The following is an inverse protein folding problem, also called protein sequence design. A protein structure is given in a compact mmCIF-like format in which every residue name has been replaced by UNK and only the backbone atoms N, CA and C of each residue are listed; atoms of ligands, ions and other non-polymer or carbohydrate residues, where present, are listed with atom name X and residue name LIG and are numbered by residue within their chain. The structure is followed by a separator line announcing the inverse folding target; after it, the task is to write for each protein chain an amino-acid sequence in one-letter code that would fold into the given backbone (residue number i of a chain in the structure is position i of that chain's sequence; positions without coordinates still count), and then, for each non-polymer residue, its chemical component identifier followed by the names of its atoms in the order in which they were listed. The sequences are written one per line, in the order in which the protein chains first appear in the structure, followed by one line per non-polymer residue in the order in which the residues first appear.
data_IF_446588722886
#
_entry.id   IF_446588722886
#
_cell.length_a   1.000
_cell.length_b   1.000
_cell.length_c   1.000
_cell.angle_alpha   90.00
_cell.angle_beta   90.00
_cell.angle_gamma   90.00
#
_symmetry.space_group_name_H-M   'P 1'
#
loop_
_entity.id
_entity.type
_entity.pdbx_description
1 polymer ?
#
# COMPACT_ATOMS: atom_id res chain seq x y z
N UNK A 1 17.16 17.63 8.33
CA UNK A 1 16.62 16.81 9.00
C UNK A 1 15.21 17.30 9.87
N UNK A 2 15.32 19.32 9.56
CA UNK A 2 14.13 19.61 10.28
C UNK A 2 13.58 20.66 8.80
N UNK A 3 14.29 20.48 8.05
CA UNK A 3 14.37 21.76 7.45
C UNK A 3 14.43 21.15 5.62
N UNK A 4 13.92 19.95 5.01
CA UNK A 4 13.60 19.81 3.96
C UNK A 4 12.43 19.08 3.93
N UNK A 5 11.31 19.99 3.42
CA UNK A 5 9.58 19.77 3.64
C UNK A 5 9.33 19.73 5.06
N UNK A 6 9.84 20.89 5.41
CA UNK A 6 9.16 20.76 7.28
C UNK A 6 8.83 19.54 7.75
N UNK A 7 9.30 18.20 7.41
CA UNK A 7 8.86 17.03 8.48
C UNK A 7 7.10 16.56 7.67
N UNK A 8 7.10 16.99 6.80
CA UNK A 8 5.91 16.24 5.61
C UNK A 8 6.34 15.05 5.78
N UNK A 9 6.98 14.48 4.97
CA UNK A 9 7.09 13.23 4.72
C UNK A 9 6.52 12.14 6.11
N UNK A 10 7.25 12.50 7.40
CA UNK A 10 6.75 11.92 8.72
C UNK A 10 5.63 11.90 8.83
N UNK A 11 4.56 13.23 8.54
CA UNK A 11 3.23 13.40 8.47
C UNK A 11 2.79 12.55 7.48
N UNK A 12 3.13 12.65 6.27
CA UNK A 12 2.06 11.41 5.47
C UNK A 12 2.51 9.94 5.89
N UNK A 13 3.55 9.65 6.32
CA UNK A 13 4.06 7.80 6.63
C UNK A 13 3.14 7.98 7.63
N UNK A 14 2.96 8.62 8.66
CA UNK A 14 2.30 8.63 9.93
C UNK A 14 0.15 8.33 9.42
N UNK A 15 0.06 9.51 8.30
CA UNK A 15 -1.45 9.36 8.02
C UNK A 15 -1.34 8.26 7.41
N UNK A 16 -0.96 7.62 6.64
CA UNK A 16 -0.61 6.59 5.85
C UNK A 16 -1.24 5.11 6.83
N UNK A 17 0.03 5.12 8.15
CA UNK A 17 -0.18 4.39 8.81
C UNK A 17 -1.55 4.27 9.50
N UNK A 18 -2.42 5.46 10.05
CA UNK A 18 -3.33 5.45 11.01
C UNK A 18 -4.56 5.07 9.65
N UNK A 19 -4.46 5.89 8.76
CA UNK A 19 -5.08 4.97 7.72
C UNK A 19 -5.61 3.64 7.40
N UNK A 20 -4.43 3.50 7.13
CA UNK A 20 -4.03 1.56 7.44
C UNK A 20 -4.56 0.62 7.66
N UNK A 21 -4.38 1.20 9.68
CA UNK A 21 -4.70 0.79 10.91
C UNK A 21 -6.09 0.75 10.67
N UNK A 22 -6.75 1.80 10.56
CA UNK A 22 -8.15 2.04 10.60
C UNK A 22 -9.15 1.00 9.42
N UNK A 23 -8.46 1.10 8.70
CA UNK A 23 -9.16 0.47 7.47
C UNK A 23 -9.01 -1.26 8.32
N UNK A 24 -7.62 -1.64 8.21
CA UNK A 24 -7.77 -3.05 8.34
C UNK A 24 -8.35 -3.50 9.57
N UNK A 25 -8.93 -2.61 10.55
CA UNK A 25 -9.63 -2.76 11.56
C UNK A 25 -10.94 -2.84 11.49
N UNK A 26 -11.78 -2.29 10.00
CA UNK A 26 -12.70 -2.64 9.50
C UNK A 26 -13.31 -3.82 8.93
N UNK A 27 -12.25 -4.90 8.61
CA UNK A 27 -12.04 -6.23 8.08
C UNK A 27 -11.19 -7.17 8.98
N UNK A 28 -10.53 -6.62 9.82
CA UNK A 28 -9.38 -7.90 10.55
C UNK A 28 -9.40 -7.12 12.02
N UNK A 29 -10.41 -7.94 13.40
CA UNK A 29 -10.03 -7.38 14.53
C UNK A 29 -8.73 -7.81 15.22
N UNK A 30 -7.63 -8.50 13.92
CA UNK A 30 -6.29 -8.82 14.84
C UNK A 30 -5.15 -7.71 14.62
N UNK A 31 -5.42 -6.59 14.00
CA UNK A 31 -4.93 -5.64 13.99
C UNK A 31 -3.68 -5.67 12.59
N UNK A 32 -2.71 -4.71 12.63
CA UNK A 32 -1.84 -4.53 11.79
C UNK A 32 -0.71 -5.08 11.92
N UNK A 33 0.52 -5.22 11.38
CA UNK A 33 2.00 -5.88 11.90
C UNK A 33 2.56 -4.78 10.97
N UNK A 34 3.56 -3.59 11.97
CA UNK A 34 4.22 -2.70 11.49
C UNK A 34 5.84 -3.25 11.67
N UNK A 35 6.63 -2.90 10.45
CA UNK A 35 8.01 -3.17 10.76
C UNK A 35 8.90 -2.05 9.92
N UNK A 36 9.80 -1.31 10.84
CA UNK A 36 10.58 -0.22 10.23
C UNK A 36 12.08 -0.82 9.52
N UNK A 37 12.21 -0.48 8.87
CA UNK A 37 13.29 -1.21 7.78
C UNK A 37 14.40 -0.90 8.37
N UNK A 38 14.68 0.80 9.07
CA UNK A 38 15.74 1.02 9.65
C UNK A 38 16.16 1.18 10.98
N UNK A 39 15.07 0.57 11.22
CA UNK A 39 14.75 0.81 12.97
C UNK A 39 14.48 -0.75 13.49
N UNK A 40 15.64 -1.15 14.35
CA UNK A 40 14.82 -2.30 14.82
C UNK A 40 14.22 -1.94 16.18
N UNK A 41 12.98 -2.73 16.42
CA UNK A 41 12.10 -2.14 17.23
C UNK A 41 11.42 -3.49 17.94
N UNK A 42 11.95 -4.89 17.34
CA UNK A 42 11.81 -6.43 17.87
C UNK A 42 11.53 -6.61 19.43
N UNK A 43 12.43 -5.80 20.39
CA UNK A 43 12.99 -5.88 21.57
C UNK A 43 11.74 -5.21 22.46
N UNK A 44 10.72 -4.28 21.71
CA UNK A 44 10.28 -3.00 22.13
C UNK A 44 8.54 -3.88 22.73
N UNK A 45 8.02 -3.33 23.70
CA UNK A 45 7.03 -4.31 24.30
C UNK A 45 6.03 -3.14 24.64
N UNK A 46 4.62 -3.21 24.66
CA UNK A 46 3.60 -2.44 25.14
C UNK A 46 3.33 -2.81 26.60
N UNK A 47 2.30 -1.81 27.13
CA UNK A 47 2.23 -2.11 28.85
C UNK A 47 1.60 -3.52 29.23
N UNK A 48 1.36 -4.25 28.29
CA UNK A 48 0.74 -5.46 28.13
C UNK A 48 1.52 -6.76 27.95
N UNK A 49 3.00 -6.31 27.91
CA UNK A 49 4.14 -7.36 27.26
C UNK A 49 3.71 -7.79 25.94
N UNK A 50 3.54 -7.20 24.98
CA UNK A 50 2.87 -7.55 23.93
C UNK A 50 4.07 -7.12 22.88
N UNK A 51 4.22 -7.71 22.21
CA UNK A 51 5.41 -6.70 20.69
C UNK A 51 4.68 -4.93 20.13
N UNK A 52 5.47 -4.34 20.59
CA UNK A 52 4.85 -2.67 20.17
C UNK A 52 4.13 -3.20 18.55
N UNK A 53 5.14 -4.01 17.83
CA UNK A 53 4.94 -3.92 16.41
C UNK A 53 3.90 -4.50 15.82
N UNK A 54 3.05 -5.39 16.70
CA UNK A 54 1.86 -6.25 16.33
C UNK A 54 0.70 -6.17 16.54
N UNK A 55 -0.24 -5.77 16.59
CA UNK A 55 -1.65 -5.81 16.75
C UNK A 55 -1.96 -4.25 16.84
N UNK A 56 -1.41 -3.97 15.84
CA UNK A 56 -1.63 -2.56 16.35
C UNK A 56 -2.85 -2.02 15.53
N UNK A 57 -3.85 -1.42 15.71
CA UNK A 57 -4.99 -0.76 15.59
C UNK A 57 -5.47 0.27 15.69
N UNK A 58 -5.11 1.46 16.87
CA UNK A 58 -5.12 2.67 16.87
C UNK A 58 -3.89 3.64 16.74
N UNK A 59 -4.62 4.52 17.08
CA UNK A 59 -4.00 6.05 16.53
C UNK A 59 -2.37 6.54 17.39
N UNK A 60 -3.04 5.97 18.83
CA UNK A 60 -2.59 5.99 19.91
C UNK A 60 -1.51 4.84 19.67
N UNK A 61 -1.28 3.83 19.81
CA UNK A 61 -0.07 2.75 19.21
C UNK A 61 0.83 3.13 18.06
N UNK A 62 -0.03 3.58 17.23
CA UNK A 62 1.00 4.26 16.11
C UNK A 62 2.15 5.14 16.81
N UNK A 63 1.40 6.23 17.20
CA UNK A 63 2.08 7.41 17.79
C UNK A 63 3.33 6.80 18.64
N UNK A 64 2.88 5.53 19.37
CA UNK A 64 4.17 4.83 20.34
C UNK A 64 4.91 4.20 19.67
N UNK A 65 4.72 3.93 18.46
CA UNK A 65 5.87 3.66 17.58
C UNK A 65 6.50 4.20 17.07
N UNK A 66 5.78 5.17 16.76
CA UNK A 66 7.19 6.42 15.67
C UNK A 66 7.59 7.02 17.03
N UNK A 67 7.55 7.36 18.64
CA UNK A 67 8.30 7.26 19.35
C UNK A 67 9.29 6.55 18.98
N UNK A 68 9.15 5.94 19.08
CA UNK A 68 10.47 5.05 18.83
C UNK A 68 11.40 4.65 17.97
N UNK A 69 11.33 5.54 17.18
CA UNK A 69 11.69 5.63 15.78
C UNK A 69 12.79 6.59 15.25
N UNK A 70 14.15 6.05 14.79
CA UNK A 70 15.15 7.18 14.31
C UNK A 70 14.88 7.24 12.90
N UNK A 71 14.56 8.37 12.43
CA UNK A 71 14.63 8.43 10.79
C UNK A 71 15.96 8.67 10.40
N UNK A 72 16.91 7.91 10.70
CA UNK A 72 18.05 7.81 10.17
C UNK A 72 18.68 6.82 9.19
N UNK A 73 19.84 7.10 8.32
CA UNK A 73 20.39 5.70 7.78
C UNK A 73 20.30 5.19 5.88
N UNK A 74 20.71 4.54 5.78
CA UNK A 74 20.56 3.73 4.62
C UNK A 74 19.03 3.49 4.63
N UNK A 75 18.95 2.93 3.57
CA UNK A 75 17.19 2.11 3.16
C UNK A 75 17.77 0.39 2.67
N UNK A 76 17.93 0.04 3.81
CA UNK A 76 18.17 -1.45 3.02
C UNK A 76 16.89 -2.16 2.81
N UNK A 77 15.68 -2.04 1.53
CA UNK A 77 14.43 -2.01 1.49
C UNK A 77 14.20 -3.79 1.42
N UNK A 78 14.69 -4.41 0.12
CA UNK A 78 14.86 -5.92 -0.03
C UNK A 78 15.31 -6.33 0.80
N UNK A 79 16.71 -6.61 1.39
CA UNK A 79 17.18 -7.27 2.99
C UNK A 79 16.11 -6.59 4.13
N UNK A 80 16.08 -5.79 4.19
CA UNK A 80 14.84 -5.54 5.70
C UNK A 80 13.38 -6.32 5.08
N UNK A 81 13.27 -5.81 4.04
CA UNK A 81 11.41 -6.47 3.65
C UNK A 81 11.84 -7.81 3.79
N UNK A 82 12.92 -8.90 3.48
CA UNK A 82 12.81 -9.80 3.31
C UNK A 82 13.23 -10.57 5.01
N UNK A 83 13.70 -10.46 5.70
CA UNK A 83 14.04 -10.64 7.13
C UNK A 83 12.60 -10.24 7.81
N UNK A 84 12.47 -9.43 7.80
CA UNK A 84 11.57 -8.36 9.03
C UNK A 84 10.03 -8.71 8.61
N UNK A 85 9.54 -9.51 7.53
CA UNK A 85 8.46 -9.28 6.96
C UNK A 85 8.36 -10.77 6.17
N UNK A 86 9.23 -11.37 5.22
CA UNK A 86 8.68 -12.51 4.58
C UNK A 86 9.05 -13.26 5.08
N UNK A 87 9.81 -13.54 5.77
CA UNK A 87 10.54 -14.96 6.81
C UNK A 87 9.86 -14.54 7.86
N UNK A 88 10.52 -13.56 9.10
CA UNK A 88 9.48 -13.67 10.34
C UNK A 88 7.84 -13.32 10.21
N UNK A 89 7.41 -12.98 9.11
CA UNK A 89 5.85 -13.11 9.26
C UNK A 89 5.06 -14.06 7.98
N UNK A 90 5.30 -13.74 6.88
CA UNK A 90 4.34 -14.56 6.25
C UNK A 90 5.15 -16.02 5.98
N UNK A 91 6.05 -16.27 5.68
CA UNK A 91 6.83 -18.11 5.56
C UNK A 91 6.89 -18.24 6.67
N UNK A 92 7.02 -18.01 8.37
CA UNK A 92 6.70 -18.34 9.04
C UNK A 92 5.71 -19.06 10.10
N UNK A 93 4.26 -18.23 9.24
CA UNK A 93 2.97 -18.61 9.69
C UNK A 93 2.73 -19.58 7.87
N UNK A 94 3.19 -19.63 6.84
CA UNK A 94 3.05 -20.15 5.99
C UNK A 94 3.52 -21.88 6.59
N UNK A 95 4.41 -22.28 6.63
CA UNK A 95 5.45 -23.01 7.21
C UNK A 95 4.47 -23.44 8.60
N UNK A 96 3.97 -23.31 9.34
CA UNK A 96 3.06 -23.58 11.05
C UNK A 96 1.74 -23.84 10.46
N UNK A 97 1.60 -23.63 9.14
CA UNK A 97 0.10 -23.91 9.34
C UNK A 97 -0.89 -22.93 9.84
N UNK A 98 -0.53 -21.48 9.70
CA UNK A 98 -1.00 -20.36 10.71
C UNK A 98 -1.30 -19.34 9.59
N UNK A 99 -0.94 -19.47 7.94
CA UNK A 99 -1.17 -18.24 7.34
C UNK A 99 -2.99 -18.59 7.09
N UNK A 100 -3.49 -18.36 7.65
CA UNK A 100 -5.13 -18.48 7.55
C UNK A 100 -6.04 -17.57 6.28
N UNK A 101 -5.49 -16.03 6.34
CA UNK A 101 -5.70 -15.08 5.50
C UNK A 101 -4.74 -14.51 3.86
N UNK A 102 -4.73 -14.47 3.19
CA UNK A 102 -3.78 -13.48 2.21
C UNK A 102 -3.76 -12.33 2.84
N UNK A 103 -2.52 -11.89 2.94
CA UNK A 103 -1.38 -10.73 3.41
C UNK A 103 -0.85 -9.79 2.67
N UNK A 104 -1.25 -8.44 2.37
CA UNK A 104 -1.14 -7.53 1.51
C UNK A 104 -0.06 -6.94 2.45
N UNK A 105 0.96 -6.53 2.05
CA UNK A 105 2.48 -6.14 2.30
C UNK A 105 2.56 -4.66 1.84
N UNK A 106 2.33 -3.13 2.51
CA UNK A 106 2.56 -2.33 1.95
C UNK A 106 3.36 -1.61 2.45
N UNK A 107 4.90 -1.11 1.92
CA UNK A 107 6.03 -0.36 1.97
C UNK A 107 5.75 0.99 1.76
N UNK A 108 5.80 1.69 2.27
CA UNK A 108 5.81 3.19 2.14
C UNK A 108 7.59 3.67 2.20
N UNK A 109 7.70 4.36 1.34
CA UNK A 109 9.10 4.84 1.36
C UNK A 109 9.18 5.99 0.49
N UNK A 110 10.28 6.86 0.89
CA UNK A 110 10.81 8.01 0.78
C UNK A 110 11.49 8.92 0.01
N UNK A 111 12.32 7.39 -0.66
CA UNK A 111 13.99 7.70 -1.66
C UNK A 111 13.96 6.13 -2.01
N UNK A 112 15.05 6.06 -2.85
CA UNK A 112 15.34 4.45 -3.83
C UNK A 112 16.08 3.69 -2.41
N UNK A 113 15.89 2.11 -2.79
CA UNK A 113 16.66 1.36 -2.14
C UNK A 113 18.10 1.79 -2.04
N UNK A 114 18.92 1.80 -0.57
CA UNK A 114 20.14 2.32 -0.96
C UNK A 114 21.10 1.06 0.27
N UNK A 115 22.55 0.65 0.78
CA UNK A 115 22.94 0.19 1.27
C UNK A 115 22.95 -1.76 1.06
N UNK A 116 22.31 -1.75 0.06
CA UNK A 116 22.07 -3.46 -0.84
C UNK A 116 22.05 -3.35 -2.07
N UNK A 117 22.96 -4.50 -2.26
CA UNK A 117 22.06 -5.09 -4.12
C UNK A 117 21.16 -4.37 -4.41
N UNK A 118 21.21 -3.81 -5.74
CA UNK A 118 20.12 -2.81 -6.49
C UNK A 118 19.23 -3.86 -6.71
N UNK A 119 19.02 -5.18 -7.10
CA UNK A 119 18.09 -6.43 -7.52
C UNK A 119 17.51 -7.08 -5.55
N UNK A 120 17.87 -6.65 -4.86
CA UNK A 120 17.37 -7.03 -3.63
C UNK A 120 16.04 -7.25 -3.39
N UNK A 121 15.62 -6.20 -3.93
CA UNK A 121 14.03 -5.67 -3.57
C UNK A 121 13.55 -7.04 -4.85
N UNK A 122 13.43 -7.24 -5.87
CA UNK A 122 13.33 -7.70 -7.13
C UNK A 122 13.17 -9.40 -6.66
N UNK A 123 14.38 -9.74 -5.24
CA UNK A 123 14.73 -11.15 -5.53
C UNK A 123 14.04 -11.43 -4.31
N UNK A 124 13.80 -10.76 -3.55
CA UNK A 124 13.27 -10.67 -2.33
C UNK A 124 11.30 -11.24 -2.21
N UNK A 125 11.03 -10.28 -3.43
CA UNK A 125 9.87 -10.66 -4.00
C UNK A 125 9.62 -11.81 -4.68
N UNK A 126 10.83 -12.25 -5.59
CA UNK A 126 10.94 -13.29 -6.48
C UNK A 126 10.67 -14.62 -5.27
N UNK A 127 11.73 -14.65 -4.03
CA UNK A 127 11.79 -15.39 -3.08
C UNK A 127 10.50 -16.13 -2.78
N UNK A 128 9.86 -14.75 -1.88
CA UNK A 128 8.62 -14.78 -1.69
C UNK A 128 8.05 -15.72 -1.79
N UNK A 129 7.57 -15.14 -3.16
CA UNK A 129 6.48 -15.86 -4.28
C UNK A 129 6.96 -17.41 -4.70
N UNK A 130 8.14 -17.93 -5.21
CA UNK A 130 8.63 -19.01 -5.77
C UNK A 130 8.89 -19.67 -3.78
N UNK A 131 8.84 -19.19 -2.88
CA UNK A 131 8.71 -19.99 -1.63
C UNK A 131 7.27 -20.35 -1.39
N UNK A 132 6.46 -19.69 -1.52
CA UNK A 132 5.24 -19.27 -1.03
C UNK A 132 4.49 -20.66 -2.20
N UNK A 133 4.82 -20.87 -3.28
CA UNK A 133 4.03 -22.02 -4.64
C UNK A 133 4.58 -23.29 -3.81
N UNK A 134 5.51 -23.63 -3.13
CA UNK A 134 6.08 -24.31 -2.67
C UNK A 134 4.85 -25.41 -1.72
N UNK A 135 4.17 -24.39 -1.08
CA UNK A 135 2.56 -24.43 -0.36
C UNK A 135 0.89 -24.65 -1.05
N UNK A 136 1.15 -25.86 -1.32
CA UNK A 136 -0.42 -26.04 -2.66
C UNK A 136 -1.63 -25.48 -1.90
N UNK A 137 -1.62 -25.22 -0.91
CA UNK A 137 -3.09 -25.03 0.18
C UNK A 137 -2.97 -22.94 -0.23
N UNK A 138 -2.01 -22.40 -0.42
CA UNK A 138 -2.16 -20.51 -0.68
C UNK A 138 -2.14 -20.27 -1.64
N UNK A 139 -1.33 -21.11 -2.79
CA UNK A 139 -1.65 -20.31 -4.03
C UNK A 139 -0.88 -18.91 -4.48
N UNK A 140 -1.19 -18.45 -5.40
CA UNK A 140 -0.29 -17.34 -6.19
C UNK A 140 -1.60 -16.28 -4.97
N UNK A 141 -2.51 -16.41 -4.87
CA UNK A 141 -3.37 -15.09 -4.09
C UNK A 141 -2.99 -15.09 -2.50
N UNK A 142 -2.20 -15.73 -1.79
CA UNK A 142 -2.02 -15.58 -0.52
C UNK A 142 -0.84 -14.14 -0.07
N UNK A 143 -0.19 -13.70 -0.85
CA UNK A 143 0.38 -12.32 -0.81
C UNK A 143 0.67 -11.65 -1.72
N UNK A 144 0.48 -10.55 -1.71
CA UNK A 144 0.58 -9.32 -2.71
C UNK A 144 1.53 -8.04 -2.07
N UNK A 145 1.84 -7.42 -2.97
CA UNK A 145 2.69 -6.09 -2.23
C UNK A 145 2.07 -5.34 -3.01
N UNK A 146 2.38 -4.08 -1.89
CA UNK A 146 2.24 -2.59 -2.70
C UNK A 146 3.63 -1.98 -2.08
N UNK A 147 3.61 -0.52 -3.01
CA UNK A 147 4.84 0.36 -3.00
C UNK A 147 4.63 1.84 -3.13
N UNK A 148 3.91 2.10 -1.85
CA UNK A 148 3.62 3.59 -1.75
C UNK A 148 5.18 4.42 -1.44
N UNK A 149 5.26 5.58 -2.30
CA UNK A 149 5.87 7.15 -2.43
C UNK A 149 5.27 8.28 -1.16
N UNK A 150 6.35 8.45 -0.47
CA UNK A 150 6.04 9.83 0.43
C UNK A 150 6.82 10.74 -0.13
N UNK A 151 6.66 11.98 -0.49
CA UNK A 151 7.34 13.03 -1.00
C UNK A 151 8.00 12.71 -2.36
N UNK A 152 8.95 13.95 -2.57
CA UNK A 152 9.36 14.23 -4.09
C UNK A 152 10.16 13.50 -4.51
N UNK A 153 10.70 12.63 -4.56
CA UNK A 153 12.23 12.03 -4.53
C UNK A 153 11.99 11.41 -5.79
N UNK A 154 12.80 12.01 -6.96
CA UNK A 154 12.63 11.32 -8.10
C UNK A 154 13.52 10.19 -8.19
N UNK A 155 14.36 9.35 -7.88
CA UNK A 155 14.93 8.53 -7.31
C UNK A 155 13.95 7.16 -6.91
N UNK A 156 12.83 7.17 -6.10
CA UNK A 156 11.89 6.53 -5.55
C UNK A 156 11.12 7.04 -7.01
N UNK A 157 11.03 7.79 -7.60
CA UNK A 157 9.63 7.25 -8.54
C UNK A 157 10.38 6.54 -9.69
N UNK A 158 11.31 6.49 -10.36
CA UNK A 158 12.30 5.82 -11.12
C UNK A 158 11.93 4.43 -10.88
N UNK A 159 12.69 4.51 -9.25
CA UNK A 159 12.41 3.06 -8.57
C UNK A 159 11.20 2.47 -8.73
N UNK A 160 10.01 2.66 -8.36
CA UNK A 160 9.01 2.19 -8.71
C UNK A 160 8.26 1.79 -10.08
N UNK A 161 8.41 2.80 -10.50
CA UNK A 161 8.24 2.60 -12.45
C UNK A 161 8.92 0.86 -13.04
N UNK A 162 10.13 1.32 -12.50
CA UNK A 162 10.96 0.29 -13.25
C UNK A 162 10.45 -1.21 -11.57
N UNK A 163 10.08 -1.17 -11.07
CA UNK A 163 9.67 -2.39 -10.69
C UNK A 163 8.16 -2.55 -11.20
N UNK A 164 7.09 -1.89 -11.48
CA UNK A 164 6.21 -1.90 -11.85
C UNK A 164 6.08 -2.27 -12.90
N UNK A 165 6.59 -1.66 -13.89
CA UNK A 165 7.13 -2.54 -14.98
C UNK A 165 8.12 -3.75 -15.91
N UNK A 166 8.77 -4.19 -14.61
CA UNK A 166 9.30 -5.79 -14.39
C UNK A 166 8.42 -6.38 -14.95
N UNK A 167 8.90 -7.61 -16.07
CA UNK A 167 8.19 -8.65 -16.43
C UNK A 167 7.97 -9.60 -15.41
N UNK A 168 8.80 -9.97 -14.39
CA UNK A 168 8.84 -11.06 -13.60
C UNK A 168 8.02 -10.18 -12.31
N UNK A 169 8.32 -9.34 -11.75
CA UNK A 169 8.05 -8.70 -10.31
C UNK A 169 6.76 -8.17 -10.48
N UNK A 170 6.45 -7.02 -11.56
CA UNK A 170 5.52 -6.25 -12.02
C UNK A 170 4.35 -7.16 -11.85
N UNK A 171 4.02 -8.45 -12.40
CA UNK A 171 2.75 -9.00 -11.94
C UNK A 171 2.30 -9.05 -10.65
N UNK A 172 2.86 -8.93 -9.55
CA UNK A 172 3.12 -9.45 -7.93
C UNK A 172 2.81 -8.21 -6.98
N UNK A 173 3.42 -6.89 -7.78
CA UNK A 173 3.17 -5.65 -7.30
C UNK A 173 2.57 -4.47 -7.75
N UNK A 174 1.65 -3.87 -6.87
CA UNK A 174 1.40 -2.55 -7.22
C UNK A 174 1.82 -0.77 -6.73
N UNK A 175 1.92 -0.25 -7.08
CA UNK A 175 2.85 0.96 -7.02
C UNK A 175 2.35 2.01 -7.36
N UNK A 176 2.07 3.06 -5.94
CA UNK A 176 1.64 3.93 -5.66
C UNK A 176 2.27 5.34 -5.94
N UNK A 177 2.32 6.42 -6.21
CA UNK A 177 3.49 7.55 -6.13
C UNK A 177 2.28 8.56 -4.76
N UNK A 178 3.31 9.23 -4.88
CA UNK A 178 2.52 10.42 -3.83
C UNK A 178 1.23 10.96 -4.71
N UNK A 179 0.68 11.52 -3.57
CA UNK A 179 -0.56 12.14 -3.98
C UNK A 179 -0.58 13.25 -5.35
N UNK A 180 0.26 13.82 -5.36
CA UNK A 180 0.08 14.87 -6.21
C UNK A 180 0.51 14.41 -7.95
N UNK A 181 1.18 13.41 -7.98
CA UNK A 181 1.88 12.66 -9.11
C UNK A 181 0.36 11.74 -9.75
N UNK A 182 -0.59 11.14 -8.30
CA UNK A 182 -1.28 10.13 -8.75
C UNK A 182 -2.26 10.92 -9.41
N UNK A 183 -2.74 12.19 -8.94
CA UNK A 183 -4.13 13.14 -9.28
C UNK A 183 -3.32 13.98 -10.55
N UNK A 184 -2.18 14.01 -10.96
CA UNK A 184 -1.87 14.13 -12.61
C UNK A 184 -2.34 13.14 -13.52
N UNK A 185 -1.91 12.11 -13.34
CA UNK A 185 -1.74 10.92 -13.69
C UNK A 185 -3.57 10.34 -14.04
N UNK A 186 -4.34 10.24 -13.37
CA UNK A 186 -5.81 9.77 -13.12
C UNK A 186 -6.39 10.97 -13.74
N UNK A 187 -5.94 12.80 -13.38
CA UNK A 187 -6.50 13.67 -14.36
C UNK A 187 -6.14 13.64 -16.32
N UNK A 188 -5.27 13.02 -16.62
CA UNK A 188 -5.18 12.55 -17.93
C UNK A 188 -5.76 10.97 -18.19
N UNK A 189 -6.35 10.14 -17.21
CA UNK A 189 -6.97 9.31 -17.62
C UNK A 189 -8.45 9.44 -18.57
N UNK A 190 -9.11 8.83 -18.95
CA UNK A 190 -10.52 8.89 -19.89
C UNK A 190 -11.46 7.58 -19.69
N UNK A 191 -12.12 8.36 -18.58
CA UNK A 191 -12.71 9.59 -18.18
C UNK A 191 -11.82 10.02 -17.47
N UNK A 192 -11.17 11.35 -17.30
CA UNK A 192 -10.72 12.11 -16.10
C UNK A 192 -11.33 11.86 -14.76
N UNK A 193 -10.44 11.30 -13.95
CA UNK A 193 -10.17 11.29 -12.38
C UNK A 193 -9.91 12.39 -11.77
N UNK A 194 -11.33 13.09 -10.85
CA UNK A 194 -10.56 13.56 -9.43
C UNK A 194 -9.94 12.56 -8.23
N UNK A 195 -8.81 12.42 -8.05
CA UNK A 195 -8.76 12.26 -7.00
C UNK A 195 -8.58 13.00 -5.49
N UNK A 196 -9.49 12.23 -4.88
CA UNK A 196 -9.13 12.60 -3.30
C UNK A 196 -8.21 12.06 -3.07
N UNK A 197 -7.89 12.39 -1.66
CA UNK A 197 -7.25 11.91 -0.68
C UNK A 197 -7.55 10.75 -0.06
N UNK A 198 -8.83 10.53 0.00
CA UNK A 198 -9.91 9.21 0.54
C UNK A 198 -9.54 8.03 -0.06
N UNK A 199 -9.38 8.67 -1.91
CA UNK A 199 -9.50 7.58 -2.99
C UNK A 199 -8.17 6.94 -3.54
N UNK A 200 -7.01 8.12 -3.10
CA UNK A 200 -6.05 7.67 -2.87
C UNK A 200 -5.51 6.29 -1.80
N UNK A 201 -5.91 6.95 -0.76
CA UNK A 201 -5.79 6.17 0.32
C UNK A 201 -6.60 4.44 0.24
N UNK A 202 -7.64 4.72 -0.66
CA UNK A 202 -8.20 3.49 -1.27
C UNK A 202 -7.36 2.83 -2.41
N UNK A 203 -6.90 3.68 -2.65
CA UNK A 203 -5.72 2.79 -4.03
C UNK A 203 -4.36 1.94 -3.00
N UNK A 204 -4.02 2.60 -1.90
CA UNK A 204 -3.08 1.93 -1.62
C UNK A 204 -3.11 0.59 -0.71
N UNK A 205 -4.98 1.06 -0.32
CA UNK A 205 -5.53 -0.53 0.67
C UNK A 205 -5.79 -1.90 -0.41
N UNK A 206 -6.26 -1.51 -1.29
CA UNK A 206 -6.71 -2.29 -2.78
C UNK A 206 -5.25 -2.97 -2.98
N UNK A 207 -4.63 -2.32 -3.29
CA UNK A 207 -3.20 -2.62 -3.64
C UNK A 207 -3.45 -3.02 -5.21
N UNK A 208 -2.80 -3.96 -5.65
CA UNK A 208 -2.87 -4.82 -7.04
C UNK A 208 -4.23 -5.48 -6.90
N UNK A 209 -5.25 -4.81 -7.60
CA UNK A 209 -6.95 -5.74 -7.85
C UNK A 209 -6.27 -6.81 -8.96
N UNK A 210 -6.04 -8.14 -8.27
CA UNK A 210 -5.37 -9.37 -8.71
C UNK A 210 -6.29 -9.64 -10.02
N UNK A 211 -6.40 -10.19 -11.28
CA UNK A 211 -7.32 -10.49 -12.49
C UNK A 211 -7.77 -11.88 -12.30
N UNK A 212 -7.43 -12.63 -11.30
CA UNK A 212 -7.45 -14.13 -10.69
C UNK A 212 -9.10 -13.71 -9.27
N UNK A 213 -8.67 -12.19 -8.78
CA UNK A 213 -10.04 -11.76 -8.43
C UNK A 213 -11.53 -11.64 -8.52
N UNK A 214 -11.08 -11.56 -10.27
CA UNK A 214 -12.30 -11.57 -11.15
C UNK A 214 -13.21 -12.77 -11.33
N UNK A 215 -13.04 -13.86 -10.78
CA UNK A 215 -13.76 -14.90 -10.32
C UNK A 215 -14.46 -14.64 -9.32
N UNK A 216 -14.43 -14.49 -8.26
CA UNK A 216 -14.67 -14.14 -7.06
C UNK A 216 -16.30 -13.43 -6.28
N UNK A 217 -15.97 -12.22 -7.69
CA UNK A 217 -17.00 -11.15 -7.15
C UNK A 217 -18.13 -11.18 -8.31
N UNK A 218 -17.78 -12.24 -9.15
CA UNK A 218 -19.30 -12.38 -9.86
C UNK A 218 -20.82 -12.27 -9.56
N UNK A 219 -21.31 -11.32 -9.21
CA UNK A 219 -22.74 -11.37 -8.59
C UNK A 219 -23.47 -12.78 -9.96
N UNK A 220 -24.00 -13.18 -9.38
CA UNK A 220 -24.59 -14.28 -10.13
C UNK A 220 -26.29 -13.59 -10.45
N UNK A 221 -26.28 -13.11 -11.47
CA UNK A 221 -27.87 -12.60 -12.08
C UNK A 221 -28.36 -14.15 -13.09
N UNK A 222 -29.03 -14.43 -11.91
CA UNK A 222 -30.48 -15.49 -12.71
C UNK A 222 -30.71 -14.90 -13.72
N UNK A 223 -30.18 -14.90 -15.24
CA UNK A 223 -31.51 -15.23 -15.97
C UNK A 223 -30.78 -16.15 -17.05
N UNK A 224 -31.09 -16.86 -17.33
CA UNK A 224 -31.47 -17.84 -18.84
C UNK A 224 -31.27 -16.88 -20.15
N UNK A 225 -30.55 -16.84 -21.09
CA UNK A 225 -30.65 -16.53 -22.22
C UNK A 225 -29.55 -16.96 -23.36
N UNK A 226 -29.92 -17.75 -24.63
CA UNK A 226 -28.99 -18.58 -25.03
C UNK A 226 -28.12 -16.91 -26.66
N UNK A 227 -27.09 -17.57 -26.82
CA UNK A 227 -26.23 -17.35 -28.22
C UNK A 227 -25.89 -15.85 -28.16
N UNK A 228 -24.76 -15.86 -29.38
CA UNK A 228 -24.05 -14.74 -29.92
C UNK A 228 -22.81 -14.34 -29.85
N UNK A 229 -21.86 -14.56 -30.61
CA UNK A 229 -20.68 -13.86 -30.43
C UNK A 229 -20.38 -12.18 -31.08
N UNK A 230 -19.40 -11.77 -30.84
CA UNK A 230 -19.12 -10.11 -31.27
C UNK A 230 -19.04 -8.90 -30.75
N UNK A 231 -17.41 -8.45 -30.46
CA UNK A 231 -17.67 -6.85 -30.59
C UNK A 231 -17.87 -6.36 -29.15
N UNK A 232 -16.89 -5.97 -28.71
CA UNK A 232 -16.58 -4.41 -27.45
C UNK A 232 -17.28 -3.60 -28.12
N UNK A 233 -18.54 -2.80 -28.18
CA UNK A 233 -18.28 -1.73 -26.38
C UNK A 233 -18.91 -1.24 -25.69
N UNK A 234 -19.03 -0.10 -24.88
CA UNK A 234 -20.04 0.66 -24.40
C UNK A 234 -21.34 0.38 -23.71
N UNK A 235 -21.42 0.78 -22.24
CA UNK A 235 -22.21 1.70 -22.04
C UNK A 235 -22.47 1.30 -19.98
N UNK A 236 -21.81 2.18 -19.61
CA UNK A 236 -22.54 2.89 -17.89
C UNK A 236 -24.17 3.28 -18.23
N UNK A 237 -24.97 2.46 -18.06
CA UNK A 237 -26.38 3.13 -17.80
C UNK A 237 -26.90 3.10 -16.52
N UNK A 238 -27.24 4.52 -15.96
CA UNK A 238 -28.02 4.72 -15.06
C UNK A 238 -29.18 4.32 -14.94
N UNK A 239 -30.19 3.29 -14.75
CA UNK A 239 -31.77 3.95 -14.26
C UNK A 239 -31.76 3.52 -12.99
N UNK A 240 -31.96 4.30 -11.84
CA UNK A 240 -32.76 4.87 -10.75
C UNK A 240 -33.13 3.74 -9.71
N UNK A 241 -33.13 4.10 -8.63
CA UNK A 241 -34.47 4.01 -7.48
C UNK A 241 -33.61 2.98 -6.76
N UNK A 242 -32.93 3.32 -5.50
CA UNK A 242 -33.88 3.11 -4.13
C UNK A 242 -32.69 3.82 -3.29
N UNK A 243 -33.17 4.82 -2.23
CA UNK A 243 -32.47 5.70 -1.25
C UNK A 243 -31.50 5.09 -0.25
N UNK A 244 -30.47 6.15 -0.40
CA UNK A 244 -29.91 6.21 1.18
C UNK A 244 -29.49 7.51 0.87
N UNK A 245 -30.24 8.53 2.09
CA UNK A 245 -29.95 10.20 2.39
C UNK A 245 -28.97 10.02 3.11
N UNK A 246 -28.37 11.04 3.34
CA UNK A 246 -27.31 12.16 3.93
C UNK A 246 -27.60 13.30 3.03
N UNK A 247 -28.11 13.85 4.03
CA UNK A 247 -28.14 15.66 3.48
C UNK A 247 -26.93 16.46 3.65
N UNK A 248 -26.56 16.94 2.37
CA UNK A 248 -25.68 17.99 2.56
C UNK A 248 -25.95 19.32 2.61
N UNK A 249 -25.25 20.28 3.47
CA UNK A 249 -25.21 21.56 3.91
C UNK A 249 -24.25 22.44 3.16
N UNK A 250 -24.83 23.09 2.11
CA UNK A 250 -24.44 24.26 1.38
C UNK A 250 -23.63 25.64 2.05
N UNK A 251 -22.50 26.32 1.49
CA UNK A 251 -22.42 27.78 1.56
C UNK A 251 -21.42 28.40 3.03
N UNK A 252 -20.38 29.37 2.68
CA UNK A 252 -20.49 30.10 1.56
C UNK A 252 -18.88 30.76 1.97
N UNK A 253 -17.84 31.09 0.75
CA UNK A 253 -17.09 32.18 0.83
C UNK A 253 -16.34 33.11 1.06
N UNK A 254 -16.09 34.32 1.16
CA UNK A 254 -15.21 35.31 0.74
C UNK A 254 -13.73 35.87 0.33
N UNK A 255 -13.27 36.08 -1.04
CA UNK A 255 -12.77 36.69 -1.51
C UNK A 255 -11.35 36.83 -1.14
N UNK A 256 -10.41 36.81 -2.23
CA UNK A 256 -8.70 37.60 -1.96
C UNK A 256 -8.71 38.87 -2.01
N UNK A 257 -7.50 39.48 -1.94
CA UNK A 257 -6.71 40.29 -2.97
C UNK A 257 -5.21 39.76 -2.99
N UNK A 258 -4.73 40.82 -3.84
CA UNK A 258 -3.30 40.32 -4.69
C UNK A 258 -2.42 41.10 -4.39
N UNK A 259 -0.85 40.73 -4.55
CA UNK A 259 0.25 41.43 -5.12
C UNK A 259 1.49 40.40 -4.21
N UNK A 260 2.89 40.86 -4.77
CA UNK A 260 3.38 41.05 -5.50
C UNK A 260 4.93 40.64 -5.64
N UNK A 261 5.97 40.42 -6.93
CA UNK A 261 7.10 40.42 -7.34
C UNK A 261 8.46 39.37 -6.86
N UNK A 262 8.75 38.54 -7.17
CA UNK A 262 10.61 38.53 -8.11
C UNK A 262 11.35 38.10 -7.35
N UNK A 263 11.98 37.31 -7.41
CA UNK A 263 13.33 36.83 -8.54
C UNK A 263 13.54 35.58 -8.15
N UNK A 264 14.64 34.95 -9.51
CA UNK A 264 14.79 34.08 -9.82
C UNK A 264 16.45 34.43 -8.86
N UNK A 265 17.19 33.38 -9.03
CA UNK A 265 18.58 32.55 -9.76
C UNK A 265 18.89 31.45 -9.65
N UNK A 266 19.16 31.02 -11.05
CA UNK A 266 19.67 30.00 -11.18
C UNK A 266 21.05 29.35 -11.16
N UNK A 267 21.42 27.97 -10.98
CA UNK A 267 21.80 26.86 -9.81
C UNK A 267 23.40 26.97 -9.86
N UNK A 268 23.63 26.35 -7.99
CA UNK A 268 24.94 25.89 -7.96
C UNK A 268 24.70 24.79 -7.54
N UNK A 269 25.13 23.75 -8.82
CA UNK A 269 25.09 22.04 -8.08
C UNK A 269 26.37 21.80 -6.97
N UNK A 270 25.02 21.08 -6.18
CA UNK A 270 25.49 20.13 -4.82
C UNK A 270 25.78 18.58 -4.83
N UNK A 271 26.33 17.93 -4.35
CA UNK A 271 26.28 16.52 -4.76
C UNK A 271 25.36 15.70 -3.86
N UNK A 272 24.81 14.46 -4.47
CA UNK A 272 23.57 13.49 -3.96
C UNK A 272 24.29 13.09 -2.34
N UNK A 273 23.51 13.56 -1.39
CA UNK A 273 23.58 12.82 -0.12
C UNK A 273 22.16 12.33 -0.08
N UNK A 274 22.48 11.50 -0.22
CA UNK A 274 21.33 10.13 -0.01
C UNK A 274 21.18 10.04 1.70
N UNK A 275 19.73 10.90 1.95
CA UNK A 275 18.91 10.90 3.76
C UNK A 275 17.62 10.10 3.38
N UNK A 276 17.78 8.98 3.73
CA UNK A 276 16.13 8.47 3.41
C UNK A 276 15.89 8.62 5.04
N UNK A 277 14.41 8.59 5.05
CA UNK A 277 13.55 8.72 6.31
C UNK A 277 13.43 6.97 7.07
N UNK A 278 12.95 6.74 7.91
CA UNK A 278 12.68 5.16 8.70
C UNK A 278 11.39 4.76 7.54
N UNK A 279 11.61 3.34 6.65
CA UNK A 279 10.95 3.16 6.05
C UNK A 279 9.78 2.43 6.48
N UNK A 280 8.52 2.30 6.50
CA UNK A 280 7.46 1.09 7.12
C UNK A 280 7.19 0.37 5.94
N UNK A 281 7.20 -1.07 6.55
CA UNK A 281 6.50 -1.97 5.88
C UNK A 281 5.35 -2.43 6.52
N UNK A 282 3.90 -1.82 6.50
CA UNK A 282 2.71 -2.23 7.07
C UNK A 282 2.22 -3.35 6.39
N UNK A 283 2.00 -4.61 7.18
CA UNK A 283 1.80 -5.91 7.16
C UNK A 283 0.22 -6.38 7.35
N UNK A 284 -0.70 -6.16 6.47
CA UNK A 284 -1.93 -6.13 6.74
C UNK A 284 -2.94 -7.67 6.18
N UNK A 285 -3.23 -8.14 7.19
CA UNK A 285 -4.08 -9.44 6.63
C UNK A 285 -5.66 -9.02 6.38
N UNK A 286 -5.78 -9.50 4.72
CA UNK A 286 -6.85 -9.49 4.22
C UNK A 286 -8.14 -10.12 4.64
N UNK A 287 -9.28 -9.88 5.05
CA UNK A 287 -10.35 -10.98 4.96
C UNK A 287 -10.01 -11.82 3.98
N UNK A 288 -10.68 -13.56 4.26
CA UNK A 288 -10.42 -14.42 3.51
C UNK A 288 -11.45 -14.07 2.50
N UNK A 289 -11.34 -14.22 1.12
CA UNK A 289 -12.11 -14.10 -0.30
C UNK A 289 -12.61 -16.14 0.12
N UNK A 290 -14.07 -15.45 -0.02
CA UNK A 290 -15.44 -16.20 0.63
C UNK A 290 -14.98 -17.55 0.17
N UNK A 291 -14.14 -18.66 1.08
CA UNK A 291 -13.98 -20.17 0.84
C UNK A 291 -15.16 -20.62 0.66
N UNK A 292 -15.47 -21.15 -0.24
CA UNK A 292 -16.35 -22.28 -0.57
C UNK A 292 -16.89 -23.44 0.62
N UNK A 293 -18.16 -23.15 1.12
CA UNK A 293 -18.26 -24.01 2.31
C UNK A 293 -18.36 -25.34 1.55
N UNK A 294 -18.42 -26.48 2.04
CA UNK A 294 -18.14 -27.81 1.89
C UNK A 294 -19.52 -28.18 1.08
N UNK A 295 -19.86 -29.04 -0.24
CA UNK A 295 -20.48 -29.90 -0.22
C UNK A 295 -20.76 -31.21 0.94
N UNK A 296 -21.85 -31.23 1.32
CA UNK A 296 -22.30 -33.11 1.63
C UNK A 296 -22.85 -33.34 0.61
N UNK A 297 -21.88 -34.39 0.29
CA UNK A 297 -22.26 -35.85 -0.44
C UNK A 297 -23.80 -35.85 -0.21
N UNK A 298 -24.72 -36.41 -1.12
CA UNK A 298 -25.78 -37.62 -0.88
C UNK A 298 -26.80 -37.55 -2.52
#
# INVERSE_FOLDING_TARGET
MQFEEEGSRIKDLRLILERVAFAATLFDADGISIRFMNTDLSGLRDNNGRPLQDGVATEAQIESIMRGVQFKGLTPMGTALKQKVIDEIVLSKAQSGQLRKPVLVIAVTDGQPAGEPQDAVFNTIRYAYDTLSRFPQYGRGALSFEFAQVGNDEAAKKFLAKLDSDPNVGPMVDCTSNFENEQEEMSRASPPVDLTPDMWIMKLLLGRENPQSRGAWRVRSTSTGLWGATSWPVWLRSTSSTAIRWSAAIWSSPSRPVSSSRAIPTPRTVPAAARGISRAAAVWRTAPAATQILAPTS
#
